data_IF_373076508114
#
_entry.id   IF_373076508114
#
_cell.length_a   1.000
_cell.length_b   1.000
_cell.length_c   1.000
_cell.angle_alpha   90.00
_cell.angle_beta   90.00
_cell.angle_gamma   90.00
#
_symmetry.space_group_name_H-M   'P 1'
#
loop_
_entity.id
_entity.type
_entity.pdbx_description
1 polymer ?
#
# COMPACT_ATOMS: atom_id res chain seq x y z
N UNK A 1 4.11 13.96 -18.95
CA UNK A 1 3.78 13.25 -17.57
C UNK A 1 2.83 12.25 -17.88
N UNK A 2 2.72 10.73 -17.95
CA UNK A 2 1.33 10.11 -17.84
C UNK A 2 1.13 9.96 -16.75
N UNK A 3 -0.07 10.13 -17.28
CA UNK A 3 -1.37 10.09 -16.74
C UNK A 3 -1.11 8.16 -15.63
N UNK A 4 -0.97 8.65 -14.08
CA UNK A 4 -1.24 7.51 -13.62
C UNK A 4 -2.39 7.11 -13.42
N UNK A 5 -2.38 5.93 -14.22
CA UNK A 5 -3.71 5.13 -14.28
C UNK A 5 -4.35 4.63 -13.01
N UNK A 6 -5.25 5.66 -12.48
CA UNK A 6 -6.08 5.69 -11.44
C UNK A 6 -6.45 3.76 -10.99
N UNK A 7 -6.22 2.99 -10.03
CA UNK A 7 -6.43 2.15 -9.69
C UNK A 7 -7.56 2.04 -9.51
N UNK A 8 -8.57 1.39 -10.00
CA UNK A 8 -9.66 1.28 -9.83
C UNK A 8 -10.09 0.06 -8.83
N UNK A 9 -9.33 -0.92 -8.52
CA UNK A 9 -9.53 -2.43 -8.02
C UNK A 9 -8.59 -2.75 -7.12
N UNK A 10 -8.41 -2.90 -5.96
CA UNK A 10 -7.78 -4.03 -5.02
C UNK A 10 -6.65 -4.86 -5.65
N UNK A 11 -5.63 -4.51 -6.02
CA UNK A 11 -4.78 -5.54 -6.49
C UNK A 11 -4.05 -6.36 -5.18
N UNK A 12 -3.48 -7.47 -5.31
CA UNK A 12 -3.20 -8.40 -4.35
C UNK A 12 -2.16 -7.70 -3.22
N UNK A 13 -1.22 -6.74 -4.28
CA UNK A 13 0.09 -5.90 -3.32
C UNK A 13 -0.59 -5.09 -2.64
N UNK A 14 -1.72 -4.09 -3.14
CA UNK A 14 -2.09 -3.23 -2.44
C UNK A 14 -2.79 -3.58 -0.99
N UNK A 15 -4.00 -4.85 -1.05
CA UNK A 15 -4.47 -5.66 -0.09
C UNK A 15 -3.18 -5.55 0.83
N UNK A 16 -2.11 -6.42 0.39
CA UNK A 16 -1.28 -6.97 1.36
C UNK A 16 -0.69 -5.58 2.21
N UNK A 17 -0.42 -4.42 1.46
CA UNK A 17 0.16 -3.65 2.04
C UNK A 17 -0.78 -2.58 2.92
N UNK A 18 -2.46 -3.05 2.77
CA UNK A 18 -3.03 -2.49 3.51
C UNK A 18 -3.34 -3.17 4.68
N UNK A 19 -2.91 -4.57 4.84
CA UNK A 19 -3.38 -5.51 6.47
C UNK A 19 -2.12 -5.04 6.59
N UNK A 20 -0.82 -4.67 6.44
CA UNK A 20 0.27 -4.73 7.17
C UNK A 20 0.13 -2.52 7.63
N UNK A 21 -0.85 -2.42 7.66
CA UNK A 21 -0.79 -1.18 8.20
C UNK A 21 0.14 0.18 7.38
N UNK A 22 0.21 -0.42 5.89
CA UNK A 22 1.11 0.89 5.23
C UNK A 22 2.60 0.64 5.80
N UNK A 23 3.19 -0.51 6.39
CA UNK A 23 4.32 -0.90 7.28
C UNK A 23 5.47 -1.06 5.90
N UNK A 24 6.51 -0.73 5.52
CA UNK A 24 7.26 -0.60 4.76
C UNK A 24 8.43 -1.97 5.46
N UNK A 25 8.81 -1.66 6.41
CA UNK A 25 9.42 -2.83 7.08
C UNK A 25 9.20 -4.15 7.25
N UNK A 26 10.15 -4.98 6.10
CA UNK A 26 9.60 -6.59 6.00
C UNK A 26 8.81 -6.61 4.79
N UNK A 27 9.07 -5.51 3.94
CA UNK A 27 7.76 -5.60 3.09
C UNK A 27 9.07 -6.16 1.54
N UNK A 28 7.93 -6.88 0.69
CA UNK A 28 8.71 -7.32 -0.52
C UNK A 28 9.51 -6.00 -1.14
N UNK A 29 8.37 -5.39 -1.62
CA UNK A 29 9.16 -4.09 -2.76
C UNK A 29 9.80 -2.99 -1.76
N UNK A 30 10.59 -3.36 -0.81
CA UNK A 30 11.70 -2.47 0.32
C UNK A 30 12.80 -2.67 -0.63
N UNK A 31 13.04 -3.78 -1.52
CA UNK A 31 14.75 -3.80 -1.92
C UNK A 31 14.51 -3.10 -3.14
N UNK A 32 12.85 -3.20 -3.70
CA UNK A 32 12.81 -2.07 -5.37
C UNK A 32 13.49 -0.67 -4.88
N UNK A 33 13.10 -0.18 -3.62
CA UNK A 33 13.79 1.07 -3.35
C UNK A 33 15.19 1.46 -2.92
N UNK A 34 15.79 0.29 -2.62
CA UNK A 34 17.22 0.41 -1.93
C UNK A 34 18.26 1.22 -2.40
N UNK A 35 18.40 1.01 -3.53
CA UNK A 35 19.37 2.15 -4.59
C UNK A 35 18.55 3.59 -4.71
N UNK A 36 17.55 3.91 -4.52
CA UNK A 36 16.74 5.16 -4.88
C UNK A 36 16.50 5.78 -3.64
N UNK A 37 16.65 7.17 -4.20
CA UNK A 37 16.65 8.25 -2.89
C UNK A 37 14.76 8.18 -2.67
N UNK A 38 13.68 7.75 -3.24
CA UNK A 38 12.14 7.40 -3.35
C UNK A 38 11.93 6.56 -2.36
N UNK A 39 11.59 7.06 -1.11
CA UNK A 39 10.88 6.17 -0.14
C UNK A 39 10.13 4.94 -0.63
N UNK A 40 9.29 4.17 0.23
CA UNK A 40 8.44 2.60 -0.26
C UNK A 40 6.99 3.64 -0.59
N UNK A 41 6.73 3.86 -1.58
CA UNK A 41 5.05 4.42 -2.29
C UNK A 41 4.02 3.97 -1.98
N UNK A 42 4.17 2.77 -1.83
CA UNK A 42 2.77 2.08 -1.77
C UNK A 42 2.13 2.55 -0.92
N UNK A 43 2.17 3.22 0.54
CA UNK A 43 1.38 3.31 1.38
C UNK A 43 0.76 4.93 0.21
N UNK A 44 1.34 6.02 -0.28
CA UNK A 44 0.40 6.35 -0.96
C UNK A 44 -0.86 6.15 -1.99
N UNK A 45 0.08 4.99 -2.63
CA UNK A 45 -1.13 4.35 -3.22
C UNK A 45 -1.96 3.78 -2.66
N UNK A 46 -1.75 3.17 -1.55
CA UNK A 46 -3.21 2.50 -1.02
C UNK A 46 -4.07 3.18 -0.42
N UNK A 47 -3.36 4.43 0.30
CA UNK A 47 -4.30 5.76 0.75
C UNK A 47 -5.27 6.63 -0.20
N UNK A 48 -4.30 6.57 -1.61
CA UNK A 48 -5.16 6.97 -2.76
C UNK A 48 -6.39 6.10 -3.26
N UNK A 49 -6.18 4.63 -2.97
CA UNK A 49 -7.10 3.47 -2.99
C UNK A 49 -8.16 3.49 -2.21
N UNK A 50 -8.22 3.92 -0.91
CA UNK A 50 -8.98 4.00 0.17
C UNK A 50 -9.91 5.65 -0.27
N UNK A 51 -9.06 6.50 -0.55
CA UNK A 51 -9.91 7.89 -1.17
C UNK A 51 -10.74 7.52 -2.07
N UNK A 52 -10.69 6.88 -2.73
CA UNK A 52 -11.22 6.57 -4.14
C UNK A 52 -12.14 5.70 -4.55
N UNK A 53 -12.10 4.48 -4.12
CA UNK A 53 -12.68 3.27 -4.32
C UNK A 53 -13.27 2.79 -2.97
N UNK A 54 -12.66 2.93 -1.31
CA UNK A 54 -12.87 2.84 -0.28
C UNK A 54 -12.03 1.71 0.55
N UNK A 55 -11.99 1.49 1.56
CA UNK A 55 -11.22 0.02 2.59
C UNK A 55 -11.87 -1.15 1.58
N UNK A 56 -10.67 -2.01 1.66
CA UNK A 56 -10.90 -3.15 1.18
C UNK A 56 -11.60 -4.03 1.82
N UNK A 57 -12.60 -5.11 1.41
CA UNK A 57 -13.20 -5.85 2.20
C UNK A 57 -12.04 -6.80 2.40
N UNK A 58 -11.44 -6.89 3.48
CA UNK A 58 -10.21 -8.15 4.11
C UNK A 58 -10.16 -7.63 5.65
N UNK A 59 -10.14 -8.80 6.31
CA UNK A 59 -9.91 -9.02 8.10
C UNK A 59 -8.34 -8.30 7.81
N UNK A 60 -8.61 -6.80 8.57
CA UNK A 60 -7.38 -6.59 9.06
C UNK A 60 -7.04 -6.94 10.45
N UNK A 61 -5.38 -7.34 10.24
CA UNK A 61 -5.22 -7.93 11.80
C UNK A 61 -5.11 -7.10 12.60
N UNK A 62 -6.23 -7.06 13.79
CA UNK A 62 -5.89 -6.21 14.60
C UNK A 62 -4.85 -6.07 15.62
N UNK A 63 -4.07 -4.82 15.04
CA UNK A 63 -3.03 -4.16 16.04
C UNK A 63 -3.20 -3.79 17.21
N UNK A 64 -3.36 -5.26 18.19
CA UNK A 64 -3.06 -4.65 19.68
C UNK A 64 -2.50 -3.38 19.64
N UNK A 65 -3.22 -2.28 20.13
CA UNK A 65 -2.53 -1.30 20.69
C UNK A 65 -2.42 -1.72 21.93
N UNK A 66 -0.83 -2.14 22.76
CA UNK A 66 -0.57 -2.05 23.95
C UNK A 66 -0.34 -0.67 24.43
#
# INVERSE_FOLDING_TARGET
>A
MGRAVAVRRWTPTATDCYKRGCNCEGCFYRDFFSGSSQKCQMKAAVLELVRTIGTPDVELQQIILD
#
